data_IF_132165779419
#
_entry.id   IF_132165779419
#
_cell.length_a   1.000
_cell.length_b   1.000
_cell.length_c   1.000
_cell.angle_alpha   90.00
_cell.angle_beta   90.00
_cell.angle_gamma   90.00
#
_symmetry.space_group_name_H-M   'P 1'
#
loop_
_entity.id
_entity.type
_entity.pdbx_description
1 polymer ?
#
# COMPACT_ATOMS: atom_id res chain seq x y z
N UNK A 1 7.71 -21.04 -3.82
CA UNK A 1 8.35 -19.82 -2.51
C UNK A 1 6.70 -20.31 -1.90
N UNK A 2 7.37 -20.12 -0.69
CA UNK A 2 6.07 -19.88 0.23
C UNK A 2 6.22 -18.61 1.23
N UNK A 3 4.65 -18.16 1.07
CA UNK A 3 4.59 -16.67 2.23
C UNK A 3 3.61 -16.80 3.52
N UNK A 4 3.73 -16.73 4.22
CA UNK A 4 2.84 -15.98 5.31
C UNK A 4 2.49 -14.86 5.36
N UNK A 5 1.35 -14.13 5.38
CA UNK A 5 0.37 -13.19 5.07
C UNK A 5 -0.16 -12.70 6.46
N UNK A 6 -0.11 -11.99 7.16
CA UNK A 6 -0.97 -11.13 8.23
C UNK A 6 -1.63 -10.11 8.07
N UNK A 7 -3.00 -10.02 7.75
CA UNK A 7 -4.14 -9.16 7.88
C UNK A 7 -4.31 -9.14 6.13
N UNK A 8 -5.88 -10.26 6.34
CA UNK A 8 -5.97 -10.57 5.19
C UNK A 8 -7.47 -9.94 4.99
N UNK A 9 -7.37 -8.37 4.45
CA UNK A 9 -8.43 -7.31 4.61
C UNK A 9 -7.94 -7.30 2.88
N UNK A 10 -8.54 -6.25 2.66
CA UNK A 10 -9.10 -6.07 1.19
C UNK A 10 -7.84 -5.85 -0.25
N UNK A 11 -6.83 -5.12 0.90
CA UNK A 11 -5.37 -4.81 0.38
C UNK A 11 -4.85 -6.50 0.77
N UNK A 12 -4.30 -7.33 1.65
CA UNK A 12 -3.85 -8.36 1.84
C UNK A 12 -4.77 -9.61 1.06
N UNK A 13 -6.07 -9.46 0.78
CA UNK A 13 -6.74 -10.29 -0.38
C UNK A 13 -6.02 -10.32 -1.34
N UNK A 14 -5.97 -8.77 -2.18
CA UNK A 14 -5.80 -8.66 -3.64
C UNK A 14 -4.26 -8.70 -3.70
N UNK A 15 -3.55 -8.96 -2.62
CA UNK A 15 -2.00 -8.77 -2.71
C UNK A 15 -2.19 -10.22 -2.69
N UNK A 16 -2.71 -11.33 -1.68
CA UNK A 16 -2.54 -12.92 -2.18
C UNK A 16 -3.21 -13.39 -3.03
N UNK A 17 -4.11 -12.79 -3.82
CA UNK A 17 -4.70 -13.27 -4.92
C UNK A 17 -3.64 -13.00 -6.15
N UNK A 18 -2.97 -12.11 -6.36
CA UNK A 18 -1.44 -11.29 -7.29
C UNK A 18 -0.48 -12.45 -6.81
N UNK A 19 -0.51 -12.91 -5.89
CA UNK A 19 1.00 -13.96 -5.68
C UNK A 19 0.43 -15.41 -5.84
N UNK A 20 -1.05 -15.70 -5.56
CA UNK A 20 -1.28 -17.23 -5.62
C UNK A 20 -1.47 -17.46 -7.96
N UNK A 21 -2.06 -16.20 -8.39
CA UNK A 21 -1.69 -16.16 -9.73
C UNK A 21 -0.12 -16.10 -10.37
N UNK A 22 0.95 -15.91 -9.69
CA UNK A 22 2.12 -15.85 -9.90
C UNK A 22 3.05 -17.14 -9.09
N UNK A 23 2.40 -18.26 -9.06
CA UNK A 23 2.41 -19.54 -8.49
C UNK A 23 3.03 -19.69 -7.37
N UNK A 24 3.46 -18.34 -6.32
CA UNK A 24 3.60 -18.14 -5.20
C UNK A 24 2.88 -18.90 -3.69
N UNK A 25 2.88 -19.96 -2.82
CA UNK A 25 2.37 -20.44 -2.04
C UNK A 25 1.86 -19.63 -0.67
N UNK A 26 0.61 -19.05 -0.85
CA UNK A 26 0.34 -18.61 0.60
C UNK A 26 0.13 -18.82 1.79
N UNK A 27 -0.06 -18.73 3.06
CA UNK A 27 -0.72 -18.70 3.36
C UNK A 27 -1.20 -17.90 4.20
N UNK A 28 -2.45 -17.63 4.88
CA UNK A 28 -3.16 -15.94 5.64
C UNK A 28 -3.02 -16.79 7.05
N UNK A 29 -2.88 -15.56 7.71
CA UNK A 29 -3.85 -15.50 9.22
C UNK A 29 -4.01 -14.09 9.40
N UNK A 30 -5.84 -14.24 9.87
CA UNK A 30 -6.50 -12.96 10.29
C UNK A 30 -7.62 -13.12 11.51
N UNK A 31 -8.11 -12.28 12.90
CA UNK A 31 -8.01 -12.30 13.51
C UNK A 31 -10.00 -13.28 13.57
N UNK A 32 -10.62 -13.06 12.11
CA UNK A 32 -11.88 -13.64 12.60
C UNK A 32 -11.45 -15.23 11.28
N UNK A 33 -11.02 -15.92 11.70
CA UNK A 33 -10.65 -17.01 11.25
C UNK A 33 -11.70 -17.73 9.75
N UNK A 34 -13.11 -17.74 10.43
CA UNK A 34 -14.17 -18.05 9.50
C UNK A 34 -13.80 -17.33 8.30
N UNK A 35 -13.69 -15.53 8.23
CA UNK A 35 -13.15 -14.95 6.94
C UNK A 35 -12.11 -15.32 6.44
N UNK A 36 -11.28 -16.04 7.33
CA UNK A 36 -9.63 -16.95 6.41
C UNK A 36 -10.30 -17.86 5.76
N UNK A 37 -10.84 -19.05 6.15
CA UNK A 37 -11.47 -19.93 5.41
C UNK A 37 -12.29 -20.05 4.11
N UNK A 38 -13.39 -18.62 4.34
CA UNK A 38 -14.20 -18.40 3.21
C UNK A 38 -12.89 -17.90 1.88
N UNK A 39 -11.93 -17.46 1.99
CA UNK A 39 -10.61 -16.54 1.45
C UNK A 39 -10.46 -17.53 0.78
N UNK A 40 -9.65 -18.77 1.66
CA UNK A 40 -9.10 -20.12 1.24
C UNK A 40 -10.09 -21.18 0.19
N UNK A 41 -11.44 -21.27 1.18
CA UNK A 41 -12.06 -22.03 -0.26
C UNK A 41 -12.21 -21.34 -1.74
N UNK A 42 -12.56 -19.99 -1.57
CA UNK A 42 -12.52 -19.46 -2.99
C UNK A 42 -10.80 -19.72 -3.85
N UNK A 43 -9.66 -20.00 -3.45
CA UNK A 43 -8.70 -20.03 -3.93
C UNK A 43 -7.77 -19.01 -3.83
N UNK A 44 -8.25 -17.85 -2.67
CA UNK A 44 -7.73 -16.71 -2.74
C UNK A 44 -6.26 -16.69 -1.44
N UNK A 45 -5.87 -17.71 -1.02
CA UNK A 45 -4.99 -18.01 -0.14
C UNK A 45 -4.72 -19.80 -0.16
N UNK A 46 -3.53 -20.29 0.00
CA UNK A 46 -3.40 -21.45 -0.45
C UNK A 46 -3.57 -22.60 1.31
N UNK A 47 -3.96 -21.61 2.01
CA UNK A 47 -3.97 -22.36 3.43
C UNK A 47 -4.29 -21.39 4.54
N UNK A 48 -5.22 -21.57 4.92
CA UNK A 48 -5.28 -20.38 6.26
C UNK A 48 -4.91 -21.08 8.17
N UNK A 49 -4.44 -20.09 8.74
CA UNK A 49 -4.23 -20.97 10.10
C UNK A 49 -5.05 -20.21 11.47
N UNK A 50 -4.77 -20.69 12.60
CA UNK A 50 -5.66 -20.03 13.50
C UNK A 50 -4.89 -19.39 14.33
N UNK A 51 -3.43 -19.43 14.10
CA UNK A 51 -2.54 -18.54 15.43
C UNK A 51 -1.53 -18.03 14.58
N UNK A 52 -0.65 -17.27 14.86
CA UNK A 52 0.73 -16.82 14.66
C UNK A 52 1.39 -17.58 14.46
N UNK A 53 1.72 -18.37 15.68
CA UNK A 53 2.53 -19.64 15.58
C UNK A 53 2.61 -20.72 14.72
N UNK A 54 0.85 -20.99 14.24
CA UNK A 54 0.80 -22.05 13.17
C UNK A 54 1.10 -21.93 11.99
N UNK A 55 0.72 -20.23 11.87
CA UNK A 55 1.66 -19.65 10.21
C UNK A 55 2.77 -19.85 10.29
N UNK A 56 3.77 -19.44 11.30
CA UNK A 56 5.01 -19.39 11.38
C UNK A 56 5.37 -21.06 10.93
N UNK A 57 5.00 -22.38 11.66
CA UNK A 57 5.19 -23.56 11.44
C UNK A 57 5.28 -23.86 10.28
N UNK A 58 3.82 -23.31 9.20
CA UNK A 58 3.84 -23.74 8.44
C UNK A 58 4.38 -22.95 7.24
N UNK A 59 5.00 -21.81 7.57
CA UNK A 59 5.21 -21.45 6.46
C UNK A 59 7.33 -22.10 6.21
N UNK A 60 7.37 -22.39 7.59
CA UNK A 60 8.76 -23.57 7.80
C UNK A 60 8.61 -24.96 7.25
N UNK A 61 7.48 -25.16 7.38
CA UNK A 61 7.08 -26.45 6.85
C UNK A 61 7.63 -26.79 5.42
N UNK A 62 8.31 -27.78 5.59
CA UNK A 62 8.70 -28.57 3.86
C UNK A 62 10.14 -27.97 3.43
N UNK A 63 10.48 -26.97 3.93
CA UNK A 63 12.35 -26.58 3.87
C UNK A 63 13.30 -27.45 4.30
N UNK A 64 13.92 -27.52 2.90
CA UNK A 64 14.88 -29.12 3.04
C UNK A 64 15.98 -29.13 4.55
N UNK A 65 15.90 -29.79 4.95
CA UNK A 65 16.85 -29.81 6.07
C UNK A 65 18.56 -29.71 5.76
N UNK A 66 18.93 -29.36 5.27
CA UNK A 66 20.17 -28.80 4.46
C UNK A 66 20.59 -27.34 3.98
N UNK A 67 19.77 -26.55 4.37
CA UNK A 67 19.92 -24.80 4.56
C UNK A 67 18.46 -24.19 4.51
N UNK A 68 18.75 -23.77 6.02
CA UNK A 68 17.28 -22.80 6.15
C UNK A 68 16.79 -21.70 5.30
N UNK A 69 15.58 -21.99 4.65
CA UNK A 69 15.28 -20.87 3.69
C UNK A 69 14.71 -20.19 4.57
N UNK A 70 14.63 -19.03 4.78
CA UNK A 70 14.18 -18.18 5.29
C UNK A 70 12.64 -18.11 5.17
N UNK A 71 12.10 -18.26 6.77
CA UNK A 71 10.64 -17.72 6.32
C UNK A 71 10.08 -16.16 5.80
N UNK A 72 9.36 -15.85 5.42
CA UNK A 72 8.68 -14.74 4.45
C UNK A 72 7.47 -14.59 5.09
N UNK A 73 6.92 -12.76 6.00
CA UNK A 73 6.19 -13.13 6.48
C UNK A 73 5.55 -11.59 6.35
N UNK A 74 4.64 -11.26 5.09
CA UNK A 74 4.10 -10.12 5.21
C UNK A 74 2.69 -9.47 6.40
N UNK A 75 3.31 -8.34 6.76
CA UNK A 75 2.57 -8.00 7.48
C UNK A 75 1.26 -6.71 6.82
N UNK A 76 0.24 -6.98 6.26
CA UNK A 76 -0.68 -5.83 6.04
C UNK A 76 -1.84 -5.39 6.99
N UNK A 77 -1.29 -4.87 7.66
CA UNK A 77 -2.24 -4.45 8.90
C UNK A 77 -2.18 -3.07 9.03
N UNK A 78 -3.12 -2.57 9.88
CA UNK A 78 -3.13 -1.29 10.18
C UNK A 78 -1.55 -0.60 10.94
N UNK A 79 -1.43 0.39 10.59
CA UNK A 79 -0.63 1.18 11.03
C UNK A 79 -0.17 0.86 12.86
N UNK A 80 -1.17 1.12 12.94
CA UNK A 80 -1.49 1.23 14.78
C UNK A 80 -1.35 -0.07 15.33
N UNK A 81 -1.30 -0.81 14.37
CA UNK A 81 -1.45 -2.40 15.32
C UNK A 81 -0.11 -3.14 14.76
N UNK A 82 0.80 -2.48 14.20
CA UNK A 82 2.26 -3.24 13.44
C UNK A 82 2.84 -3.80 14.22
N UNK A 83 3.13 -2.76 15.76
CA UNK A 83 4.18 -3.32 16.89
C UNK A 83 3.54 -4.09 17.32
N UNK A 84 2.17 -4.78 18.22
CA UNK A 84 1.78 -5.98 18.41
C UNK A 84 1.86 -6.82 17.79
N UNK A 85 1.77 -6.49 16.68
CA UNK A 85 1.88 -7.92 15.69
C UNK A 85 2.96 -8.52 15.31
N UNK A 86 4.11 -7.63 15.28
CA UNK A 86 5.40 -7.51 15.89
C UNK A 86 5.80 -8.64 16.78
N UNK A 87 5.47 -8.04 17.86
CA UNK A 87 5.92 -8.26 19.26
C UNK A 87 5.69 -9.59 19.25
N UNK A 88 4.67 -10.46 19.05
CA UNK A 88 3.12 -11.39 18.48
C UNK A 88 4.37 -12.77 18.06
N UNK A 89 4.41 -12.41 16.82
CA UNK A 89 5.17 -12.85 15.01
C UNK A 89 6.21 -12.70 16.03
N UNK A 90 7.13 -12.02 16.44
CA UNK A 90 8.35 -12.76 17.03
C UNK A 90 8.42 -13.88 18.07
N UNK A 91 7.36 -14.02 18.35
CA UNK A 91 8.30 -15.23 19.44
C UNK A 91 8.07 -16.31 19.03
N UNK A 92 8.01 -16.83 17.49
CA UNK A 92 8.07 -17.73 16.93
C UNK A 92 8.97 -17.68 15.68
N UNK A 93 9.55 -16.68 15.11
CA UNK A 93 10.07 -16.25 14.32
C UNK A 93 11.82 -16.70 15.14
N UNK A 94 12.30 -16.72 13.66
CA UNK A 94 14.06 -17.88 13.99
C UNK A 94 15.13 -17.21 12.95
N UNK A 95 16.24 -16.94 13.38
CA UNK A 95 17.20 -16.45 12.81
C UNK A 95 16.91 -17.12 10.92
N UNK A 96 17.48 -15.59 10.66
CA UNK A 96 17.26 -15.85 8.71
C UNK A 96 15.65 -15.08 8.28
N UNK A 97 14.52 -15.23 9.30
CA UNK A 97 13.55 -15.05 8.15
C UNK A 97 13.44 -13.05 8.16
N UNK A 98 12.25 -13.15 7.18
CA UNK A 98 12.28 -11.91 6.74
C UNK A 98 11.00 -11.42 6.74
N UNK A 99 10.75 -10.35 7.83
CA UNK A 99 9.40 -9.55 8.11
C UNK A 99 9.65 -8.20 7.10
N UNK A 100 7.85 -8.70 6.09
CA UNK A 100 7.96 -7.22 5.16
C UNK A 100 6.49 -6.65 5.66
N UNK A 101 7.14 -5.53 5.74
CA UNK A 101 5.99 -4.04 6.61
C UNK A 101 5.17 -3.57 5.72
N UNK A 102 4.02 -3.91 5.09
CA UNK A 102 2.94 -3.07 4.14
C UNK A 102 2.40 -1.96 4.96
N UNK A 103 2.35 -2.20 6.07
CA UNK A 103 1.61 -0.74 6.71
C UNK A 103 2.06 0.55 6.13
N UNK A 104 0.82 1.24 6.55
CA UNK A 104 1.47 2.93 6.53
C UNK A 104 2.26 3.46 7.20
N UNK A 105 2.96 2.65 7.58
CA UNK A 105 3.91 2.88 8.72
C UNK A 105 4.91 4.07 8.85
N UNK A 106 5.61 4.87 10.15
CA UNK A 106 6.09 5.90 10.35
C UNK A 106 7.41 5.26 9.80
N UNK A 107 8.71 5.84 9.23
CA UNK A 107 9.69 5.62 8.53
C UNK A 107 10.72 5.35 9.64
N UNK A 108 10.41 6.61 10.46
CA UNK A 108 11.36 6.01 11.73
C UNK A 108 10.98 4.81 12.66
N UNK A 109 10.06 4.54 12.41
CA UNK A 109 9.93 3.43 13.76
C UNK A 109 10.18 2.20 12.60
N UNK A 110 9.90 2.16 11.39
CA UNK A 110 10.61 1.20 10.26
C UNK A 110 12.16 1.03 10.71
N UNK A 111 13.26 2.04 11.08
CA UNK A 111 14.73 2.29 10.89
C UNK A 111 14.70 1.61 12.41
N UNK A 112 13.79 1.85 13.40
CA UNK A 112 13.89 1.29 15.10
C UNK A 112 13.84 -0.45 14.91
N UNK A 113 12.63 -0.78 14.39
CA UNK A 113 12.25 -2.00 13.96
C UNK A 113 12.99 -2.47 13.64
N UNK A 114 14.26 -2.47 11.98
CA UNK A 114 15.07 -3.25 11.18
C UNK A 114 16.39 -3.29 12.53
N UNK A 115 16.50 -2.05 12.89
CA UNK A 115 17.76 -2.46 14.11
C UNK A 115 17.50 -3.35 15.05
N UNK A 116 16.67 -3.61 15.57
CA UNK A 116 16.00 -4.41 16.32
C UNK A 116 16.27 -5.60 15.94
N UNK A 117 15.34 -5.92 15.36
CA UNK A 117 15.53 -7.52 14.54
C UNK A 117 16.85 -7.89 13.49
N UNK A 118 17.64 -6.99 13.62
CA UNK A 118 18.80 -7.20 13.11
C UNK A 118 19.81 -7.99 14.25
N UNK A 119 19.38 -7.88 15.18
CA UNK A 119 20.03 -8.24 16.85
C UNK A 119 19.83 -9.57 16.32
N UNK A 120 18.32 -9.94 16.35
CA UNK A 120 17.92 -11.65 16.46
C UNK A 120 18.30 -12.12 15.52
N UNK A 121 18.75 -11.41 14.18
CA UNK A 121 19.38 -12.21 13.08
C UNK A 121 18.13 -12.45 11.71
N UNK A 122 17.14 -11.25 12.34
CA UNK A 122 15.92 -11.53 11.73
C UNK A 122 16.15 -10.20 10.50
N UNK A 123 15.72 -9.84 9.23
CA UNK A 123 15.63 -8.75 8.28
C UNK A 123 14.14 -8.37 8.39
N UNK A 124 14.35 -7.18 8.10
CA UNK A 124 12.65 -6.12 8.54
C UNK A 124 13.06 -5.42 6.98
N UNK A 125 11.65 -5.70 6.36
CA UNK A 125 11.92 -4.89 4.79
C UNK A 125 10.81 -3.70 5.13
N UNK A 126 10.44 -2.73 4.76
CA UNK A 126 9.70 -1.65 4.98
C UNK A 126 8.90 -1.59 3.24
N UNK A 127 8.03 -1.65 3.55
CA UNK A 127 7.43 -1.75 1.98
C UNK A 127 6.08 -0.81 1.25
N UNK A 128 6.31 0.50 1.50
CA UNK A 128 5.45 1.44 1.45
C UNK A 128 4.61 1.00 -0.27
N UNK A 129 3.14 0.67 -0.03
CA UNK A 129 2.68 0.35 -0.54
C UNK A 129 1.47 1.30 -1.22
N UNK A 130 1.43 1.73 -3.00
CA UNK A 130 -0.17 2.57 -3.43
C UNK A 130 -0.38 1.45 -4.34
N UNK A 131 -2.06 2.05 -4.77
CA UNK A 131 -2.66 1.17 -5.43
C UNK A 131 -3.91 0.47 -4.63
N UNK A 132 -4.00 0.57 -3.80
CA UNK A 132 -5.53 0.63 -3.35
C UNK A 132 -6.56 -0.54 -3.29
N UNK A 133 -7.46 -0.05 -3.50
CA UNK A 133 -8.59 -1.18 -3.72
C UNK A 133 -8.20 -1.92 -5.13
N UNK A 134 -7.69 -0.99 -5.91
CA UNK A 134 -7.35 -1.47 -7.64
C UNK A 134 -6.38 -1.61 -7.67
N UNK A 135 -5.39 -2.12 -6.55
CA UNK A 135 -4.20 -3.07 -7.06
C UNK A 135 -4.25 -4.66 -6.72
N UNK A 136 -5.48 -4.87 -7.08
CA UNK A 136 -5.78 -6.34 -7.43
C UNK A 136 -5.75 -6.37 -8.76
N UNK A 137 -6.31 -5.38 -9.53
CA UNK A 137 -6.61 -5.71 -10.88
C UNK A 137 -5.23 -4.70 -11.21
N UNK A 138 -4.84 -4.07 -11.14
CA UNK A 138 -3.76 -2.57 -12.00
C UNK A 138 -2.09 -3.25 -11.36
N UNK A 139 -2.29 -3.72 -10.13
CA UNK A 139 -0.82 -4.50 -9.60
C UNK A 139 -0.42 -2.75 -8.84
N UNK A 140 0.05 -3.31 -7.58
CA UNK A 140 0.51 -2.40 -6.57
C UNK A 140 1.79 -1.48 -6.76
N UNK A 141 2.13 -0.28 -6.59
CA UNK A 141 3.01 0.62 -6.63
C UNK A 141 3.99 -0.12 -5.11
N UNK A 142 5.08 -0.25 -5.45
CA UNK A 142 5.95 -0.46 -3.95
C UNK A 142 7.45 0.02 -3.87
N UNK A 143 7.32 0.83 -3.10
CA UNK A 143 8.84 1.31 -2.67
C UNK A 143 8.87 0.60 -0.99
N UNK A 144 10.35 0.00 -1.71
CA UNK A 144 11.18 -0.82 -0.70
C UNK A 144 12.04 -0.56 0.15
N UNK A 145 12.33 -0.72 1.28
CA UNK A 145 13.59 -0.05 2.06
C UNK A 145 14.26 -1.76 2.50
N UNK A 146 15.31 -1.57 3.01
CA UNK A 146 15.72 -2.80 3.34
C UNK A 146 17.00 -3.17 3.08
N UNK A 147 17.70 -4.71 3.47
CA UNK A 147 18.98 -4.83 3.40
C UNK A 147 18.98 -5.65 2.06
N UNK A 148 19.74 -5.14 0.93
CA UNK A 148 20.12 -5.49 -0.02
C UNK A 148 19.72 -7.11 -0.15
N UNK A 149 20.36 -7.66 0.39
CA UNK A 149 20.22 -9.65 -0.01
C UNK A 149 18.89 -9.93 0.93
N UNK A 150 17.85 -9.57 1.69
CA UNK A 150 16.66 -9.10 1.87
C UNK A 150 15.96 -9.07 0.66
N UNK A 151 15.87 -7.50 0.17
CA UNK A 151 15.43 -7.22 -0.51
C UNK A 151 15.52 -8.58 -2.11
N UNK A 152 16.47 -8.73 -2.69
CA UNK A 152 16.53 -9.27 -3.81
C UNK A 152 15.78 -10.64 -3.44
N UNK A 153 15.90 -11.92 -2.03
CA UNK A 153 15.20 -12.50 -2.17
C UNK A 153 13.35 -12.53 -2.05
N UNK A 154 13.02 -11.52 -1.84
CA UNK A 154 11.68 -10.85 -1.52
C UNK A 154 11.28 -10.46 -3.26
N UNK A 155 12.10 -10.28 -4.42
CA UNK A 155 11.62 -9.52 -5.58
C UNK A 155 10.77 -10.45 -6.51
N UNK A 156 10.53 -11.36 -6.33
CA UNK A 156 9.99 -12.51 -6.85
C UNK A 156 8.46 -12.23 -6.01
N UNK A 157 8.16 -11.74 -5.06
CA UNK A 157 6.89 -11.20 -4.71
C UNK A 157 6.54 -9.91 -4.74
N UNK A 158 7.90 -9.13 -4.98
CA UNK A 158 7.78 -7.95 -5.72
C UNK A 158 7.09 -7.69 -6.97
N UNK A 159 7.80 -8.54 -7.31
CA UNK A 159 7.02 -8.98 -9.29
C UNK A 159 5.41 -9.12 -9.45
N UNK A 160 5.00 -10.10 -8.31
CA UNK A 160 4.11 -10.94 -8.87
C UNK A 160 2.81 -9.59 -8.07
N UNK A 161 3.45 -9.17 -7.16
CA UNK A 161 2.30 -7.41 -6.77
C UNK A 161 2.08 -6.54 -7.61
N UNK A 162 3.75 -6.71 -8.46
CA UNK A 162 3.88 -5.05 -8.80
C UNK A 162 2.95 -5.17 -10.25
N UNK A 163 2.07 -3.74 -10.93
CA UNK A 163 1.88 -3.65 -12.29
C UNK A 163 2.24 -4.25 -13.50
N UNK A 164 4.03 -4.66 -13.71
CA UNK A 164 4.51 -5.03 -14.59
C UNK A 164 4.45 -3.96 -15.64
N UNK A 165 6.08 -4.07 -16.49
CA UNK A 165 6.54 -3.04 -17.57
C UNK A 165 5.16 -2.72 -18.24
N UNK A 166 4.45 -3.61 -19.14
CA UNK A 166 3.58 -3.21 -19.76
C UNK A 166 2.56 -2.18 -19.10
N UNK A 167 2.07 -1.83 -18.23
CA UNK A 167 1.45 -0.57 -17.33
C UNK A 167 1.40 0.88 -17.91
N UNK A 168 2.62 0.76 -18.30
CA UNK A 168 3.00 2.31 -18.98
C UNK A 168 3.60 2.09 -19.95
N UNK A 169 3.57 3.47 -20.63
CA UNK A 169 5.29 3.20 -21.72
C UNK A 169 6.53 3.71 -21.11
N UNK A 170 7.37 2.91 -21.61
CA UNK A 170 8.82 3.76 -20.84
C UNK A 170 9.35 4.81 -21.43
N UNK A 171 9.66 5.55 -20.49
CA UNK A 171 10.07 6.93 -20.91
C UNK A 171 11.48 6.94 -21.16
N UNK A 172 11.40 7.50 -22.39
CA UNK A 172 12.93 7.29 -23.61
C UNK A 172 13.77 8.62 -23.11
N UNK A 173 15.23 8.10 -23.62
CA UNK A 173 15.40 7.14 -23.99
C UNK A 173 16.46 5.99 -22.41
N UNK A 174 15.73 5.59 -21.72
CA UNK A 174 16.23 4.11 -20.86
C UNK A 174 17.03 3.39 -21.95
N UNK A 175 18.24 3.07 -21.89
CA UNK A 175 19.55 1.91 -22.10
C UNK A 175 18.68 0.57 -21.70
N UNK A 176 18.39 0.84 -19.89
CA UNK A 176 18.27 -0.77 -19.98
C UNK A 176 17.43 -1.08 -19.05
N UNK A 177 16.33 -1.90 -19.09
CA UNK A 177 14.96 -2.24 -18.24
C UNK A 177 15.18 -2.40 -16.62
N UNK A 178 14.72 -1.68 -15.53
CA UNK A 178 14.75 -1.78 -14.47
C UNK A 178 13.40 -2.04 -13.57
N UNK A 179 13.64 -2.30 -12.11
CA UNK A 179 12.16 -2.51 -11.48
C UNK A 179 11.39 -1.61 -11.68
N UNK A 180 11.76 -0.58 -11.70
CA UNK A 180 10.92 0.79 -11.19
C UNK A 180 10.11 0.80 -12.74
N UNK A 181 10.22 -0.12 -13.60
CA UNK A 181 9.56 0.14 -15.04
C UNK A 181 8.34 -0.70 -14.50
N UNK A 182 8.53 -1.81 -13.64
CA UNK A 182 7.80 -3.09 -13.57
C UNK A 182 7.14 -2.54 -12.08
N UNK A 183 6.89 -1.22 -11.68
CA UNK A 183 5.85 -0.72 -10.35
C UNK A 183 6.60 -0.81 -8.93
N UNK A 184 8.06 -1.68 -9.06
CA UNK A 184 8.93 -1.67 -8.16
C UNK A 184 9.86 -1.57 -7.78
N UNK A 185 10.45 -0.72 -6.44
CA UNK A 185 12.01 0.07 -6.68
C UNK A 185 12.74 -0.31 -4.99
N UNK A 186 13.83 -0.87 -5.09
CA UNK A 186 14.13 -0.69 -3.95
C UNK A 186 14.89 0.63 -3.39
N UNK A 187 14.19 1.30 -2.74
CA UNK A 187 14.65 2.85 -2.32
C UNK A 187 15.65 2.98 -1.52
N UNK A 188 16.15 2.32 -1.01
CA UNK A 188 17.42 2.37 -0.21
C UNK A 188 17.19 1.21 0.83
N UNK A 189 18.05 2.00 2.01
CA UNK A 189 18.46 0.89 3.65
C UNK A 189 17.05 0.67 4.47
N UNK A 190 16.59 0.30 5.09
CA UNK A 190 15.82 0.07 6.30
C UNK A 190 14.77 1.30 6.56
N UNK A 191 13.74 1.83 6.47
CA UNK A 191 13.09 2.85 6.30
C UNK A 191 12.69 3.89 5.02
N UNK A 192 13.33 3.92 4.22
CA UNK A 192 13.75 4.23 2.61
C UNK A 192 12.22 3.96 2.18
N UNK A 193 12.06 2.66 2.10
CA UNK A 193 10.58 2.40 1.36
C UNK A 193 9.26 3.31 1.82
N UNK A 194 9.03 3.51 2.88
CA UNK A 194 8.22 4.20 4.31
C UNK A 194 8.22 5.62 3.97
N UNK A 195 9.94 5.80 4.02
CA UNK A 195 9.94 7.69 3.88
C UNK A 195 9.21 7.78 2.40
N UNK A 196 9.72 7.48 1.42
CA UNK A 196 8.83 7.65 -0.21
C UNK A 196 7.60 7.53 -0.23
N UNK A 197 6.98 6.49 0.34
CA UNK A 197 5.85 6.62 0.34
C UNK A 197 4.85 8.01 1.02
N UNK A 198 5.67 8.15 2.70
CA UNK A 198 5.02 9.56 3.05
C UNK A 198 5.35 10.49 2.13
N UNK A 199 6.39 10.64 1.29
CA UNK A 199 6.31 11.91 0.81
C UNK A 199 5.16 11.68 -0.39
N UNK A 200 4.98 10.71 -1.20
CA UNK A 200 3.95 10.19 -1.56
C UNK A 200 2.54 10.50 -1.89
N UNK A 201 2.22 9.83 -0.35
CA UNK A 201 1.15 10.52 0.40
C UNK A 201 0.79 11.67 0.25
N UNK A 202 2.00 12.69 1.14
CA UNK A 202 1.92 14.16 1.12
C UNK A 202 1.31 14.80 -0.21
N UNK A 203 2.12 14.78 -1.30
CA UNK A 203 1.68 15.26 -2.44
C UNK A 203 0.05 14.61 -3.09
N UNK A 204 0.05 13.05 -2.73
CA UNK A 204 -1.65 12.62 -3.06
C UNK A 204 -2.64 13.61 -2.36
N UNK A 205 -2.34 13.77 -1.12
CA UNK A 205 -3.27 14.97 -0.49
C UNK A 205 -2.89 15.89 -0.76
N UNK A 206 -1.90 16.95 -1.10
CA UNK A 206 -1.96 18.14 -1.68
C UNK A 206 -2.84 18.23 -2.86
N UNK A 207 -2.86 17.11 -3.98
CA UNK A 207 -3.63 17.13 -4.92
C UNK A 207 -5.36 16.77 -4.60
N UNK A 208 -5.64 16.48 -4.46
CA UNK A 208 -6.72 15.63 -3.70
C UNK A 208 -7.62 17.28 -2.80
N UNK A 209 -6.51 17.81 -1.85
CA UNK A 209 -7.20 19.53 -1.24
C UNK A 209 -7.46 20.25 -2.68
N UNK A 210 -6.63 20.52 -3.82
CA UNK A 210 -7.22 21.16 -4.73
C UNK A 210 -8.10 21.22 -5.35
N UNK A 211 -8.58 19.64 -5.67
CA UNK A 211 -9.70 19.56 -6.49
C UNK A 211 -10.59 19.41 -5.40
N UNK A 212 -10.99 18.91 -4.61
CA UNK A 212 -11.47 19.52 -3.47
C UNK A 212 -12.35 21.10 -3.45
N UNK A 213 -11.38 21.90 -3.07
CA UNK A 213 -11.50 23.44 -3.45
C UNK A 213 -11.74 23.69 -4.43
N UNK A 214 -11.10 23.30 -5.41
CA UNK A 214 -11.71 23.69 -7.10
C UNK A 214 -13.63 23.00 -7.27
N UNK A 215 -13.18 22.18 -7.06
CA UNK A 215 -15.23 21.36 -7.13
C UNK A 215 -15.76 22.21 -6.43
N UNK A 216 -15.52 22.44 -4.89
CA UNK A 216 -16.60 23.25 -4.25
C UNK A 216 -17.09 25.05 -4.90
N UNK A 217 -15.96 25.40 -5.19
CA UNK A 217 -15.59 26.98 -5.97
C UNK A 217 -16.94 26.41 -7.05
N UNK A 218 -16.65 25.32 -7.79
CA UNK A 218 -17.56 25.41 -8.94
C UNK A 218 -19.37 25.02 -8.57
N UNK A 219 -19.48 24.24 -7.18
CA UNK A 219 -20.12 24.38 -6.26
C UNK A 219 -20.91 25.04 -6.23
N UNK A 220 -20.43 26.29 -5.73
CA UNK A 220 -20.94 27.35 -5.29
C UNK A 220 -20.97 28.75 -6.00
N UNK A 221 -20.62 28.00 -6.99
CA UNK A 221 -20.71 29.36 -8.59
C UNK A 221 -21.93 29.97 -8.27
N UNK A 222 -23.17 29.66 -8.08
CA UNK A 222 -24.70 30.07 -7.56
C UNK A 222 -24.39 31.15 -6.16
N UNK A 223 -23.87 31.23 -5.53
CA UNK A 223 -23.71 31.94 -4.26
C UNK A 223 -24.67 33.14 -4.70
N UNK A 224 -24.52 34.06 -5.40
CA UNK A 224 -24.69 35.60 -5.86
C UNK A 224 -26.77 35.46 -6.35
N UNK A 225 -26.88 34.35 -6.52
CA UNK A 225 -28.29 34.42 -6.68
C UNK A 225 -29.13 33.78 -5.40
N UNK A 226 -28.72 33.39 -4.17
CA UNK A 226 -28.56 33.47 -2.69
C UNK A 226 -28.45 34.46 -1.95
N UNK A 227 -28.03 35.29 -2.31
CA UNK A 227 -26.94 36.36 -1.20
C UNK A 227 -27.95 37.41 -0.70
N UNK A 228 -27.88 37.07 0.61
CA UNK A 228 -29.11 38.53 1.41
C UNK A 228 -27.92 39.15 1.77
N UNK A 229 -27.89 40.48 1.64
CA UNK A 229 -27.26 41.52 2.39
C UNK A 229 -27.41 41.20 4.18
N UNK A 230 -26.13 40.53 4.72
CA UNK A 230 -26.07 40.55 5.98
C UNK A 230 -25.81 41.64 6.44
N UNK A 231 -26.62 42.20 8.12
CA UNK A 231 -26.62 43.35 8.93
C UNK A 231 -25.19 42.94 9.53
N UNK A 232 -24.63 42.11 9.77
CA UNK A 232 -23.30 41.89 10.56
C UNK A 232 -22.59 42.27 10.30
N UNK A 233 -21.74 43.16 11.02
CA UNK A 233 -20.41 43.74 10.69
C UNK A 233 -19.44 42.92 10.76
N UNK A 234 -19.16 41.53 10.99
CA UNK A 234 -18.21 40.42 10.73
C UNK A 234 -18.17 39.97 9.71
N UNK A 235 -19.20 40.25 8.56
CA UNK A 235 -19.36 39.62 7.77
C UNK A 235 -19.00 40.74 6.21
N UNK A 236 -17.77 40.00 5.46
CA UNK A 236 -17.69 40.93 4.45
C UNK A 236 -18.87 40.88 3.48
N UNK A 237 -19.55 42.17 3.00
CA UNK A 237 -20.34 42.08 1.84
C UNK A 237 -19.90 41.80 0.53
N UNK A 238 -20.64 40.79 -0.45
CA UNK A 238 -20.44 40.19 -1.89
C UNK A 238 -20.84 41.86 -2.30
N UNK A 239 -19.57 42.03 -3.08
CA UNK A 239 -19.62 43.77 -4.36
C UNK A 239 -20.11 43.55 -4.97
N UNK A 240 -20.30 42.33 -5.81
CA UNK A 240 -20.98 42.12 -6.72
C UNK A 240 -22.00 40.65 -7.21
N UNK A 241 -22.95 40.58 -6.81
CA UNK A 241 -23.96 39.32 -6.40
C UNK A 241 -24.22 38.78 -8.27
N UNK A 242 -24.21 39.97 -9.11
CA UNK A 242 -24.35 39.74 -10.30
C UNK A 242 -23.24 38.61 -10.86
N UNK A 243 -21.95 38.78 -10.20
CA UNK A 243 -21.06 38.02 -11.20
C UNK A 243 -20.95 36.78 -10.55
N UNK A 244 -21.76 36.38 -9.50
CA UNK A 244 -21.57 35.14 -8.92
C UNK A 244 -23.20 34.38 -9.14
N UNK A 245 -23.66 33.94 -10.16
CA UNK A 245 -25.08 33.88 -10.37
C UNK A 245 -24.83 32.50 -11.72
N UNK A 246 -24.17 31.34 -11.43
CA UNK A 246 -23.67 29.91 -12.42
C UNK A 246 -23.94 29.13 -12.01
N UNK A 247 -25.19 28.63 -12.38
CA UNK A 247 -25.75 27.46 -12.18
C UNK A 247 -25.31 26.29 -13.22
N UNK A 248 -24.13 25.55 -12.19
CA UNK A 248 -23.16 24.78 -13.61
C UNK A 248 -23.47 23.80 -12.82
N UNK A 249 -23.15 22.42 -13.77
CA UNK A 249 -23.53 20.67 -13.49
C UNK A 249 -22.08 20.37 -13.25
N UNK A 250 -21.63 20.34 -12.26
CA UNK A 250 -20.20 19.99 -11.43
C UNK A 250 -20.32 18.78 -12.27
N UNK A 251 -20.84 17.86 -12.19
CA UNK A 251 -20.58 16.46 -12.90
C UNK A 251 -20.15 16.16 -14.21
N UNK A 252 -21.16 17.34 -15.21
CA UNK A 252 -20.26 17.66 -16.79
C UNK A 252 -19.02 18.31 -16.80
N UNK A 253 -18.99 19.07 -15.84
CA UNK A 253 -17.46 19.82 -16.07
C UNK A 253 -16.49 18.96 -15.21
N UNK A 254 -17.10 18.21 -14.78
CA UNK A 254 -15.43 16.71 -14.43
C UNK A 254 -15.29 16.16 -15.14
N UNK A 255 -16.69 15.71 -15.97
CA UNK A 255 -16.70 14.25 -17.12
C UNK A 255 -15.90 15.05 -18.38
N UNK A 256 -15.74 16.91 -18.73
CA UNK A 256 -15.25 17.16 -19.33
C UNK A 256 -13.94 17.53 -19.24
N UNK A 257 -13.52 17.19 -18.18
CA UNK A 257 -12.06 17.97 -17.60
C UNK A 257 -11.47 16.65 -17.68
N UNK A 258 -11.88 15.38 -17.39
CA UNK A 258 -11.09 13.68 -17.79
C UNK A 258 -10.72 13.72 -19.00
N UNK A 259 -11.40 14.21 -19.96
CA UNK A 259 -11.19 14.04 -21.67
C UNK A 259 -10.47 15.28 -22.05
N UNK A 260 -9.56 15.48 -21.58
CA UNK A 260 -8.11 16.25 -22.55
C UNK A 260 -8.14 17.21 -21.65
N UNK A 261 -8.49 17.82 -20.33
CA UNK A 261 -8.01 18.82 -19.54
C UNK A 261 -6.59 18.27 -19.00
N UNK A 262 -5.64 19.36 -18.19
CA UNK A 262 -4.41 18.95 -17.62
C UNK A 262 -4.95 18.63 -16.15
N UNK A 263 -6.09 18.68 -15.61
CA UNK A 263 -6.81 18.72 -14.61
C UNK A 263 -7.42 17.23 -14.27
#
# INVERSE_FOLDING_TARGET
MKVGIIGLGRMGEGMSRRMIKAGIEVHGYRNNYAKAQEQFEKGYISGCTTSLESLVQVVHTGTPMTGKVPGIFMMVVPAETVEDTLNELLQFCVEGDIIIDHGNSNFKDSRRRAERLSKMGIQYIDCGTSGGVYGLERGYCLMVGGANTAVQTCAPIFRALAPGIGSASRTDPRSYETSAEHGWLHCGPPGAGHFVKMVHNGIEYGIMQAYAEGFNILHEANAGAKYVKAGDAEVAPMDNPADYQYDIDVSEVAELWRRGSVV
#
